data_IF_099621820650
#
_entry.id   IF_099621820650
#
_cell.length_a   1.000
_cell.length_b   1.000
_cell.length_c   1.000
_cell.angle_alpha   90.00
_cell.angle_beta   90.00
_cell.angle_gamma   90.00
#
_symmetry.space_group_name_H-M   'P 1'
#
loop_
_entity.id
_entity.type
_entity.pdbx_description
1 polymer ?
#
# COMPACT_ATOMS: atom_id res chain seq x y z
N UNK A 1 23.24 3.83 -3.21
CA UNK A 1 21.74 3.38 -2.65
C UNK A 1 21.05 3.82 -4.09
N UNK A 2 20.28 3.18 -4.80
CA UNK A 2 19.37 3.75 -5.89
C UNK A 2 17.91 4.27 -4.81
N UNK A 3 17.51 5.35 -5.43
CA UNK A 3 16.44 5.56 -4.96
C UNK A 3 14.99 4.37 -4.98
N UNK A 4 15.36 3.49 -5.71
CA UNK A 4 14.16 2.34 -5.98
C UNK A 4 14.89 1.32 -4.77
N UNK A 5 15.95 0.84 -4.36
CA UNK A 5 16.40 0.08 -3.28
C UNK A 5 15.71 1.02 -1.62
N UNK A 6 15.90 2.03 -1.94
CA UNK A 6 15.09 2.53 -0.62
C UNK A 6 13.25 2.54 -0.68
N UNK A 7 12.76 3.17 -1.65
CA UNK A 7 11.90 2.65 -2.19
C UNK A 7 11.00 1.37 -1.79
N UNK A 8 11.28 0.55 -2.31
CA UNK A 8 11.41 -0.90 -1.66
C UNK A 8 11.16 -1.42 -0.15
N UNK A 9 12.53 -0.87 0.15
CA UNK A 9 12.67 -1.24 1.38
C UNK A 9 11.29 -0.57 2.41
N UNK A 10 10.99 0.76 1.86
CA UNK A 10 10.11 1.89 2.89
C UNK A 10 8.89 0.90 2.79
N UNK A 11 8.75 0.54 1.30
CA UNK A 11 7.05 0.35 1.35
C UNK A 11 7.30 -1.53 2.40
N UNK A 12 7.51 -2.44 1.80
CA UNK A 12 8.17 -3.69 2.49
C UNK A 12 8.12 -3.76 4.06
N UNK A 13 8.85 -2.30 4.75
CA UNK A 13 8.57 -1.93 6.35
C UNK A 13 6.72 -1.89 6.43
N UNK A 14 6.59 -0.73 5.63
CA UNK A 14 5.02 -0.09 5.68
C UNK A 14 3.82 -1.62 5.83
N UNK A 15 4.16 -2.64 4.80
CA UNK A 15 3.34 -3.39 4.56
C UNK A 15 3.27 -4.74 5.60
N UNK A 16 4.95 -4.91 6.54
CA UNK A 16 4.73 -5.83 7.34
C UNK A 16 4.34 -5.36 8.88
N UNK A 17 4.51 -3.80 9.07
CA UNK A 17 3.85 -3.32 10.09
C UNK A 17 2.27 -3.12 9.99
N UNK A 18 1.83 -2.80 8.91
CA UNK A 18 0.21 -3.35 8.51
C UNK A 18 -0.51 -4.31 9.05
N UNK A 19 0.63 -5.31 8.36
CA UNK A 19 -0.02 -6.92 8.96
C UNK A 19 -0.45 -7.08 10.63
N UNK A 20 0.92 -6.54 10.88
CA UNK A 20 1.81 -6.85 12.86
C UNK A 20 0.10 -6.00 13.37
N UNK A 21 -0.25 -4.69 13.10
CA UNK A 21 -1.16 -4.45 13.35
C UNK A 21 -2.84 -5.10 13.04
N UNK A 22 -2.70 -5.20 11.96
CA UNK A 22 -4.05 -6.03 11.94
C UNK A 22 -4.45 -7.45 12.27
N UNK A 23 -3.28 -7.92 13.11
CA UNK A 23 -3.74 -9.01 14.17
C UNK A 23 -3.79 -8.39 15.54
N UNK A 24 -3.56 -7.14 15.65
CA UNK A 24 -4.23 -6.22 16.84
C UNK A 24 -5.28 -6.15 17.36
N UNK A 25 -5.87 -5.79 17.85
CA UNK A 25 -7.25 -5.25 18.34
C UNK A 25 -7.09 -3.81 19.21
N UNK A 26 -7.95 -2.53 18.23
CA UNK A 26 -7.57 -1.30 18.87
C UNK A 26 -7.38 -1.42 20.15
N UNK A 27 -6.78 -0.32 20.66
CA UNK A 27 -6.94 -0.36 22.03
C UNK A 27 -5.62 -1.43 22.79
N UNK A 28 -4.92 -2.49 22.29
CA UNK A 28 -3.81 -3.71 22.16
C UNK A 28 -2.66 -2.35 22.92
N UNK A 29 -2.09 -3.16 23.93
CA UNK A 29 -1.13 -2.48 24.52
C UNK A 29 0.18 -2.67 23.88
N UNK A 30 0.53 -2.83 22.43
CA UNK A 30 1.24 -3.02 21.82
C UNK A 30 1.68 -2.07 20.64
N UNK A 31 -0.18 -2.04 20.18
CA UNK A 31 -0.61 -0.85 19.35
C UNK A 31 0.54 0.48 19.14
N UNK A 32 0.82 0.73 20.11
CA UNK A 32 1.37 2.34 20.15
C UNK A 32 2.68 2.08 19.41
N UNK A 33 3.40 0.91 19.41
CA UNK A 33 4.80 0.62 18.94
C UNK A 33 4.76 0.56 17.37
N UNK A 34 3.64 -0.56 16.99
CA UNK A 34 3.30 -0.40 15.22
C UNK A 34 2.94 1.19 14.91
N UNK A 35 2.04 1.60 15.64
CA UNK A 35 1.66 3.02 14.75
C UNK A 35 3.04 4.27 14.52
N UNK A 36 3.95 4.06 15.68
CA UNK A 36 5.09 5.10 15.18
C UNK A 36 6.31 4.11 14.69
N UNK A 37 6.06 3.31 14.69
CA UNK A 37 6.95 2.95 12.81
C UNK A 37 6.31 3.41 11.57
N UNK A 38 4.84 3.27 11.58
CA UNK A 38 3.82 3.78 10.66
C UNK A 38 4.16 5.03 10.24
N UNK A 39 3.69 6.05 11.41
CA UNK A 39 3.81 7.66 11.35
C UNK A 39 5.36 7.57 11.31
N UNK A 40 6.65 7.09 11.39
CA UNK A 40 8.23 7.21 10.67
C UNK A 40 8.45 6.76 9.45
N UNK A 41 7.44 6.11 9.03
CA UNK A 41 7.11 5.69 7.40
C UNK A 41 6.56 6.97 6.67
N UNK A 42 5.86 7.43 7.07
CA UNK A 42 4.87 8.73 6.97
C UNK A 42 5.58 9.93 6.71
N UNK A 43 6.39 10.07 7.64
CA UNK A 43 7.63 11.34 7.90
C UNK A 43 8.35 10.94 6.59
N UNK A 44 9.54 9.32 6.32
CA UNK A 44 10.56 9.51 5.25
C UNK A 44 9.28 9.63 4.16
N UNK A 45 8.61 9.32 4.04
CA UNK A 45 7.12 8.94 2.51
C UNK A 45 7.49 10.85 2.43
N UNK A 46 7.02 12.13 3.11
CA UNK A 46 7.31 13.13 3.04
C UNK A 46 7.94 13.57 3.02
N UNK A 47 9.45 13.23 3.76
CA UNK A 47 10.86 14.02 3.20
C UNK A 47 11.39 13.52 1.87
N UNK A 48 11.12 12.12 1.33
CA UNK A 48 10.98 11.55 0.17
C UNK A 48 10.75 12.50 -1.23
N UNK A 49 9.46 12.95 -1.11
CA UNK A 49 8.30 13.77 -1.99
C UNK A 49 9.03 15.26 -1.76
N UNK A 50 9.13 16.11 -0.97
CA UNK A 50 9.14 16.93 -0.77
C UNK A 50 7.96 18.09 -0.63
N UNK A 51 8.36 18.94 -1.74
CA UNK A 51 6.68 20.04 -1.85
C UNK A 51 5.69 19.33 -2.99
N UNK A 52 5.99 18.05 -3.35
CA UNK A 52 5.25 17.57 -4.34
C UNK A 52 4.22 16.50 -3.84
N UNK A 53 3.35 16.36 -4.32
CA UNK A 53 2.27 15.14 -3.55
C UNK A 53 1.69 13.39 -4.17
N UNK A 54 1.71 12.90 -3.07
CA UNK A 54 1.25 10.88 -3.39
C UNK A 54 0.16 11.20 -4.02
N UNK A 55 -0.41 10.57 -5.22
CA UNK A 55 -1.81 10.61 -5.89
C UNK A 55 -2.63 9.79 -4.81
N UNK A 56 -3.77 10.09 -4.15
CA UNK A 56 -4.65 9.53 -3.21
C UNK A 56 -4.95 8.08 -4.02
N UNK A 57 -5.19 6.74 -3.00
CA UNK A 57 -6.16 5.84 -3.48
C UNK A 57 -7.18 6.08 -4.90
N UNK A 58 -8.15 6.86 -4.44
CA UNK A 58 -9.03 6.74 -5.34
C UNK A 58 -8.51 7.62 -6.70
N UNK A 59 -7.52 8.65 -6.67
CA UNK A 59 -7.00 8.64 -7.95
C UNK A 59 -6.16 8.02 -9.15
N UNK A 60 -5.65 7.15 -8.30
CA UNK A 60 -4.68 6.07 -8.82
C UNK A 60 -6.11 5.03 -9.40
N UNK A 61 -6.93 4.59 -8.74
CA UNK A 61 -8.15 3.86 -8.90
C UNK A 61 -8.63 4.65 -10.28
N UNK A 62 -8.61 5.31 -10.48
CA UNK A 62 -9.61 6.41 -11.60
C UNK A 62 -8.48 6.23 -12.95
N UNK A 63 -7.27 6.48 -12.40
CA UNK A 63 -5.92 6.39 -13.54
C UNK A 63 -5.46 5.29 -14.37
N UNK A 64 -5.69 4.17 -13.43
CA UNK A 64 -5.24 2.78 -13.80
C UNK A 64 -6.94 2.34 -14.46
N UNK A 65 -6.86 2.17 -15.88
CA UNK A 65 -7.63 1.79 -16.90
C UNK A 65 -7.22 -0.25 -16.76
N UNK A 66 -8.40 -0.82 -16.91
CA UNK A 66 -8.46 -2.12 -17.35
C UNK A 66 -8.11 -2.39 -19.19
N UNK A 67 -6.98 -2.92 -19.16
CA UNK A 67 -6.90 -3.78 -20.82
C UNK A 67 -7.12 -4.99 -20.83
N UNK A 68 -8.24 -5.17 -21.83
CA UNK A 68 -8.23 -6.55 -22.20
C UNK A 68 -7.16 -7.33 -22.51
N UNK A 69 -6.52 -8.19 -21.84
CA UNK A 69 -5.33 -9.00 -22.47
C UNK A 69 -6.43 -10.04 -23.44
N UNK A 70 -5.70 -10.65 -24.39
CA UNK A 70 -6.50 -11.97 -25.57
C UNK A 70 -5.12 -13.09 -24.55
N UNK A 71 -5.99 -14.34 -24.05
CA UNK A 71 -7.59 -14.33 -24.26
C UNK A 71 -8.39 -13.71 -23.24
N UNK A 72 -9.34 -12.94 -22.93
CA UNK A 72 -10.43 -12.73 -22.50
C UNK A 72 -9.46 -11.93 -20.25
N UNK A 73 -8.40 -12.13 -20.68
CA UNK A 73 -7.59 -11.39 -19.42
C UNK A 73 -7.62 -10.53 -19.04
N UNK A 74 -8.29 -9.63 -18.09
CA UNK A 74 -8.12 -8.27 -17.76
C UNK A 74 -6.61 -8.10 -17.14
N UNK A 75 -5.79 -7.37 -17.25
CA UNK A 75 -4.61 -6.77 -16.73
C UNK A 75 -4.74 -5.17 -16.03
N UNK A 76 -3.68 -5.03 -15.40
CA UNK A 76 -3.39 -3.58 -15.12
C UNK A 76 -1.52 -3.87 -15.44
N UNK A 77 -1.51 -2.67 -16.24
CA UNK A 77 -0.19 -2.91 -16.69
C UNK A 77 1.07 -1.76 -15.53
N UNK A 78 1.97 -2.30 -15.36
CA UNK A 78 3.03 -1.86 -14.06
C UNK A 78 3.20 -0.30 -14.58
N UNK A 79 3.78 0.21 -15.67
CA UNK A 79 3.91 1.56 -15.83
C UNK A 79 2.19 2.43 -15.92
N UNK A 80 1.18 1.84 -15.63
CA UNK A 80 0.12 2.59 -15.39
C UNK A 80 -0.37 2.87 -13.49
N UNK A 81 0.44 1.92 -12.67
CA UNK A 81 0.06 2.87 -11.34
C UNK A 81 1.55 3.90 -11.20
N UNK A 82 1.03 4.94 -10.89
CA UNK A 82 2.18 5.64 -10.23
C UNK A 82 2.89 5.81 -9.02
N UNK A 83 3.93 5.33 -9.21
CA UNK A 83 4.26 5.38 -7.40
C UNK A 83 4.45 6.57 -6.73
N UNK A 84 4.06 6.12 -5.35
CA UNK A 84 4.99 4.98 -4.62
C UNK A 84 3.32 3.37 -5.03
N UNK A 85 2.64 3.78 -5.37
CA UNK A 85 1.54 2.88 -5.52
C UNK A 85 1.70 1.27 -6.01
N UNK A 86 2.66 1.56 -7.22
CA UNK A 86 2.97 0.51 -7.39
C UNK A 86 3.93 -0.61 -6.82
N UNK A 87 4.98 -0.01 -6.12
CA UNK A 87 5.56 -1.00 -5.05
C UNK A 87 4.38 -0.86 -3.40
N UNK A 88 3.48 -0.22 -3.36
CA UNK A 88 2.30 -0.93 -2.39
C UNK A 88 1.70 -2.08 -2.93
N UNK A 89 1.75 -2.54 -4.13
CA UNK A 89 0.91 -3.33 -4.38
C UNK A 89 1.61 -4.23 -5.11
N UNK A 90 3.10 -4.33 -5.16
CA UNK A 90 3.90 -4.78 -5.04
C UNK A 90 4.75 -6.19 -3.88
N UNK A 91 4.51 -5.08 -2.78
CA UNK A 91 4.53 -5.67 -1.22
C UNK A 91 3.63 -6.31 -0.68
N UNK A 92 2.62 -6.03 -1.06
CA UNK A 92 1.23 -6.71 -0.69
C UNK A 92 1.12 -7.47 -1.73
N UNK A 93 0.95 -8.02 -2.60
CA UNK A 93 0.72 -8.95 -3.60
C UNK A 93 1.76 -10.69 -3.51
N UNK A 94 2.50 -10.88 -2.43
CA UNK A 94 3.40 -11.40 -2.20
C UNK A 94 2.41 -13.10 -2.91
N UNK A 95 3.10 -13.66 -3.75
CA UNK A 95 2.77 -14.79 -4.42
C UNK A 95 1.80 -14.41 -5.61
N UNK A 96 1.21 -13.88 -5.41
CA UNK A 96 0.41 -13.58 -7.09
C UNK A 96 0.95 -13.93 -8.23
N UNK A 97 0.64 -14.65 -9.21
CA UNK A 97 1.08 -15.10 -10.05
C UNK A 97 1.04 -13.71 -11.30
N UNK A 98 2.05 -13.14 -11.68
CA UNK A 98 2.09 -12.15 -12.72
C UNK A 98 2.32 -12.42 -14.16
N UNK A 99 1.90 -11.88 -15.27
CA UNK A 99 2.51 -12.06 -16.28
C UNK A 99 3.56 -11.14 -16.72
N UNK A 100 4.67 -11.20 -17.36
CA UNK A 100 5.19 -10.20 -18.03
C UNK A 100 5.11 -8.65 -18.40
N UNK A 101 3.61 -8.86 -18.63
CA UNK A 101 2.84 -7.58 -19.51
C UNK A 101 2.33 -6.59 -18.27
N UNK A 102 2.18 -7.16 -16.86
CA UNK A 102 1.39 -6.65 -15.56
C UNK A 102 0.57 -7.58 -14.95
N UNK A 103 -0.22 -7.59 -13.83
CA UNK A 103 -0.96 -8.20 -13.08
C UNK A 103 -2.27 -8.06 -13.72
N UNK A 104 -2.72 -9.39 -12.98
CA UNK A 104 -4.26 -9.59 -13.01
C UNK A 104 -4.71 -8.32 -12.52
N UNK A 105 -5.84 -7.88 -13.66
CA UNK A 105 -6.92 -6.60 -12.97
C UNK A 105 -7.76 -6.77 -11.22
N UNK A 106 -8.16 -8.32 -11.34
CA UNK A 106 -8.81 -9.24 -10.23
C UNK A 106 -7.61 -8.86 -8.72
N UNK A 107 -6.18 -8.83 -9.29
CA UNK A 107 -5.47 -9.12 -7.56
C UNK A 107 -5.21 -7.27 -7.31
N UNK A 108 -5.33 -6.54 -8.33
CA UNK A 108 -5.43 -4.68 -8.44
C UNK A 108 -6.62 -4.30 -7.80
N UNK A 109 -7.58 -4.98 -8.18
CA UNK A 109 -9.21 -5.39 -7.21
C UNK A 109 -9.33 -5.39 -5.55
N UNK A 110 -8.47 -6.92 -5.64
CA UNK A 110 -8.37 -7.33 -4.39
C UNK A 110 -7.21 -6.72 -3.44
N UNK A 111 -6.17 -6.07 -3.50
CA UNK A 111 -5.64 -4.80 -3.49
C UNK A 111 -6.02 -3.74 -2.55
N UNK A 112 -6.74 -2.89 -3.74
CA UNK A 112 -7.51 -1.67 -3.38
C UNK A 112 -8.20 -1.96 -2.11
N UNK A 113 -9.36 -3.13 -2.28
CA UNK A 113 -10.21 -2.90 -1.07
C UNK A 113 -9.38 -3.75 0.34
N UNK A 114 -8.58 -4.84 0.31
CA UNK A 114 -7.87 -4.73 1.30
C UNK A 114 -6.97 -3.50 1.77
N UNK A 115 -6.41 -2.88 0.99
CA UNK A 115 -6.11 -1.58 1.66
C UNK A 115 -6.95 -0.41 2.15
N UNK A 116 -8.20 -0.20 1.64
CA UNK A 116 -9.36 0.41 2.48
C UNK A 116 -8.89 0.29 3.50
N UNK A 117 -10.01 -1.29 3.51
CA UNK A 117 -9.78 -2.35 4.86
C UNK A 117 -8.77 -1.56 6.29
N UNK A 118 -7.26 -1.77 5.51
CA UNK A 118 -6.36 -1.80 6.56
C UNK A 118 -6.19 -0.53 6.89
N UNK A 119 -6.32 1.16 6.17
CA UNK A 119 -6.78 2.02 6.35
C UNK A 119 -7.44 2.84 7.80
N UNK A 120 -8.42 1.57 7.49
CA UNK A 120 -9.83 1.83 8.36
C UNK A 120 -9.56 1.23 9.67
N UNK A 121 -8.59 0.46 9.87
CA UNK A 121 -8.34 -0.41 10.70
C UNK A 121 -7.04 0.45 11.65
N UNK A 122 -6.65 1.07 10.73
CA UNK A 122 -5.24 2.01 11.19
C UNK A 122 -5.58 3.00 11.90
N UNK A 123 -7.05 3.61 11.31
CA UNK A 123 -7.72 4.77 12.34
C UNK A 123 -8.54 4.60 13.41
N UNK A 124 -8.85 3.38 13.51
CA UNK A 124 -9.55 2.79 14.66
C UNK A 124 -8.42 2.79 15.82
N UNK A 125 -7.35 2.29 15.90
CA UNK A 125 -6.15 2.38 16.50
C UNK A 125 -5.58 3.58 16.73
N UNK A 126 -5.15 4.46 16.06
CA UNK A 126 -5.25 6.12 15.92
C UNK A 126 -5.87 6.74 16.72
N UNK A 127 -7.56 6.28 16.67
CA UNK A 127 -8.28 6.89 17.55
C UNK A 127 -8.43 6.24 18.79
N UNK A 128 -8.10 5.00 19.66
CA UNK A 128 -8.04 4.02 20.64
C UNK A 128 -6.70 4.98 21.40
N UNK A 129 -5.36 4.92 20.48
CA UNK A 129 -4.40 5.51 21.35
C UNK A 129 -4.77 6.89 22.07
N UNK A 130 -5.87 7.78 21.32
CA UNK A 130 -5.78 9.32 21.81
C UNK A 130 -6.75 8.79 23.58
N UNK A 131 -7.38 8.03 23.32
CA UNK A 131 -8.54 8.07 24.32
C UNK A 131 -7.83 7.72 25.59
N UNK A 132 -6.53 6.58 25.55
CA UNK A 132 -6.11 6.24 26.49
C UNK A 132 -4.99 7.31 27.49
#
# INVERSE_FOLDING_TARGET
MTSDDSLHFRESHRRRALWTLADLEPGDPKAPYVLNVLDELDQQEQAWIGSGRIATLDEVIKQVASEPNPPGICIVRDDAIPEPWRERFLCASRGSTRLVEGAYYQDWEKFVREWKREMAHLELHRRARKTS
#
